data_IF_287336197993
#
_entry.id   IF_287336197993
#
_cell.length_a   1.000
_cell.length_b   1.000
_cell.length_c   1.000
_cell.angle_alpha   90.00
_cell.angle_beta   90.00
_cell.angle_gamma   90.00
#
_symmetry.space_group_name_H-M   'P 1'
#
loop_
_entity.id
_entity.type
_entity.pdbx_description
1 polymer ?
#
# COMPACT_ATOMS: atom_id res chain seq x y z
N UNK A 1 8.91 -8.71 26.93
CA UNK A 1 8.66 -9.04 25.48
C UNK A 1 9.33 -7.64 24.51
N UNK A 2 10.36 -8.66 23.36
CA UNK A 2 10.38 -7.33 21.96
C UNK A 2 9.32 -6.78 21.30
N UNK A 3 9.97 -5.90 20.78
CA UNK A 3 9.00 -4.95 20.17
C UNK A 3 7.75 -5.52 19.06
N UNK A 4 8.82 -6.62 18.20
CA UNK A 4 8.17 -7.64 17.11
C UNK A 4 6.76 -8.05 17.51
N UNK A 5 7.23 -9.13 19.13
CA UNK A 5 6.24 -10.25 20.10
C UNK A 5 4.99 -9.55 20.40
N UNK A 6 5.22 -8.16 20.92
CA UNK A 6 4.72 -7.34 21.72
C UNK A 6 3.27 -6.79 20.11
N UNK A 7 3.66 -6.35 19.47
CA UNK A 7 3.03 -6.14 17.78
C UNK A 7 2.27 -7.49 17.48
N UNK A 8 2.86 -8.12 17.13
CA UNK A 8 1.99 -9.89 16.68
C UNK A 8 0.93 -10.05 17.86
N UNK A 9 1.17 -9.87 19.10
CA UNK A 9 -0.10 -10.33 20.55
C UNK A 9 -0.78 -9.41 20.36
N UNK A 10 -0.29 -7.46 20.11
CA UNK A 10 -2.08 -6.54 19.38
C UNK A 10 -2.52 -7.34 18.28
N UNK A 11 -1.76 -7.99 16.99
CA UNK A 11 -2.57 -8.35 15.72
C UNK A 11 -3.55 -9.48 16.18
N UNK A 12 -3.03 -10.45 17.08
CA UNK A 12 -3.60 -11.39 17.47
C UNK A 12 -5.18 -10.93 18.22
N UNK A 13 -4.75 -10.27 18.99
CA UNK A 13 -6.27 -9.42 19.96
C UNK A 13 -7.38 -8.66 19.43
N UNK A 14 -6.41 -7.97 18.09
CA UNK A 14 -7.37 -7.30 17.13
C UNK A 14 -7.75 -8.66 16.08
N UNK A 15 -7.43 -9.25 15.69
CA UNK A 15 -7.97 -10.49 14.68
C UNK A 15 -8.77 -11.50 15.70
N UNK A 16 -8.75 -11.53 16.89
CA UNK A 16 -10.01 -12.29 17.66
C UNK A 16 -11.51 -11.41 17.93
N UNK A 17 -11.23 -10.35 17.72
CA UNK A 17 -12.10 -8.93 17.95
C UNK A 17 -13.08 -8.76 16.62
N UNK A 18 -11.78 -8.73 15.69
CA UNK A 18 -12.56 -7.62 14.02
C UNK A 18 -12.73 -8.39 13.10
N UNK A 19 -12.06 -9.74 12.85
CA UNK A 19 -11.94 -10.48 11.66
C UNK A 19 -12.99 -11.02 11.18
N UNK A 20 -13.99 -11.16 11.96
CA UNK A 20 -15.34 -11.94 11.73
C UNK A 20 -16.38 -10.63 11.76
N UNK A 21 -16.18 -9.86 11.38
CA UNK A 21 -16.90 -8.23 11.49
C UNK A 21 -17.17 -7.50 9.88
N UNK A 22 -18.26 -7.74 9.70
CA UNK A 22 -18.68 -7.21 8.52
C UNK A 22 -18.89 -6.19 8.01
N UNK A 23 -18.45 -5.69 8.46
CA UNK A 23 -18.26 -3.66 8.33
C UNK A 23 -16.67 -3.61 8.56
N UNK A 24 -15.67 -4.86 8.86
CA UNK A 24 -14.24 -4.30 8.93
C UNK A 24 -13.35 -4.86 8.04
N UNK A 25 -13.39 -3.77 6.99
CA UNK A 25 -12.64 -3.80 5.32
C UNK A 25 -11.24 -4.25 5.41
N UNK A 26 -10.44 -3.61 6.48
CA UNK A 26 -8.76 -3.94 6.29
C UNK A 26 -8.41 -3.12 7.84
N UNK A 27 -6.95 -3.94 7.64
CA UNK A 27 -6.02 -3.67 8.69
C UNK A 27 -4.65 -3.97 8.31
N UNK A 28 -3.64 -2.12 8.65
CA UNK A 28 -2.35 -2.59 8.45
C UNK A 28 -1.22 -1.91 8.37
N UNK A 29 0.04 -1.99 8.44
CA UNK A 29 0.71 -1.70 8.95
C UNK A 29 1.16 -0.02 7.92
N UNK A 30 1.87 0.89 8.69
CA UNK A 30 2.27 2.35 7.30
C UNK A 30 3.94 1.84 7.55
N UNK A 31 3.84 2.34 5.93
CA UNK A 31 5.14 2.64 5.99
C UNK A 31 6.60 1.82 5.92
N UNK A 32 7.61 0.91 5.09
CA UNK A 32 8.50 0.17 5.22
C UNK A 32 9.69 1.22 5.33
N UNK A 33 9.98 2.31 4.69
CA UNK A 33 11.22 3.11 5.11
C UNK A 33 11.52 3.13 6.80
N UNK A 34 12.54 2.84 7.12
CA UNK A 34 13.12 2.57 8.57
C UNK A 34 12.80 4.29 10.03
N UNK A 35 13.04 4.88 8.43
CA UNK A 35 13.15 6.65 8.57
C UNK A 35 14.97 6.61 8.70
N UNK A 36 15.21 7.74 9.78
CA UNK A 36 16.68 8.00 9.91
C UNK A 36 16.88 7.65 11.24
N UNK A 37 17.51 6.73 12.02
CA UNK A 37 17.94 5.96 13.79
C UNK A 37 18.66 7.10 13.94
N UNK A 38 18.64 7.05 15.54
CA UNK A 38 19.66 8.14 15.67
C UNK A 38 21.28 7.59 16.18
N UNK A 39 21.43 6.66 16.43
CA UNK A 39 22.41 5.81 16.00
C UNK A 39 22.32 5.04 14.82
N UNK A 40 23.80 5.07 14.27
CA UNK A 40 24.09 4.25 13.11
C UNK A 40 23.78 2.86 13.02
N UNK A 41 23.09 2.41 12.14
CA UNK A 41 22.77 0.77 12.49
C UNK A 41 23.16 0.52 11.13
N UNK A 42 23.74 -1.23 11.45
CA UNK A 42 24.00 -2.02 10.84
C UNK A 42 23.31 -2.29 9.69
N UNK A 43 24.49 -3.07 8.79
CA UNK A 43 23.34 -3.68 7.98
C UNK A 43 22.70 -4.85 8.30
N UNK A 44 23.14 -5.71 9.53
CA UNK A 44 22.21 -6.82 9.83
C UNK A 44 21.35 -6.48 10.84
N UNK A 45 21.07 -5.29 11.51
CA UNK A 45 20.20 -4.69 12.59
C UNK A 45 18.86 -4.46 10.78
N UNK A 46 19.63 -3.33 10.24
CA UNK A 46 18.52 -3.08 8.77
C UNK A 46 17.95 -4.83 8.12
N UNK A 47 18.31 -6.02 8.17
CA UNK A 47 17.92 -6.78 7.58
C UNK A 47 16.82 -7.38 8.59
N UNK A 48 17.29 -7.44 9.96
CA UNK A 48 16.47 -8.13 10.95
C UNK A 48 15.50 -6.75 10.91
N UNK A 49 15.33 -5.65 11.01
CA UNK A 49 14.01 -4.94 11.14
C UNK A 49 13.36 -5.28 9.90
N UNK A 50 13.63 -5.65 8.75
CA UNK A 50 12.88 -6.60 7.60
C UNK A 50 12.18 -7.87 7.78
N UNK A 51 13.13 -8.31 7.97
CA UNK A 51 12.97 -9.60 8.56
C UNK A 51 11.45 -9.57 9.77
N UNK A 52 11.71 -9.14 10.63
CA UNK A 52 10.87 -8.99 11.82
C UNK A 52 9.75 -8.01 10.82
N UNK A 53 9.32 -7.09 10.20
CA UNK A 53 8.44 -6.70 9.59
C UNK A 53 7.63 -7.45 8.56
N UNK A 54 8.19 -8.53 8.15
CA UNK A 54 7.83 -9.72 7.42
C UNK A 54 7.01 -10.61 8.27
N UNK A 55 8.02 -11.29 9.66
CA UNK A 55 7.19 -12.12 10.46
C UNK A 55 5.62 -11.40 11.28
N UNK A 56 5.43 -10.52 11.31
CA UNK A 56 4.35 -9.89 11.71
C UNK A 56 3.60 -9.86 10.89
N UNK A 57 3.90 -9.15 9.08
CA UNK A 57 2.89 -8.96 7.95
C UNK A 57 2.17 -10.64 8.13
N UNK A 58 3.01 -11.58 8.10
CA UNK A 58 2.67 -13.23 7.86
C UNK A 58 2.00 -13.70 9.27
N UNK A 59 2.16 -13.18 10.63
CA UNK A 59 0.88 -13.86 12.22
C UNK A 59 -0.24 -12.49 11.56
N UNK A 60 0.22 -11.56 11.20
CA UNK A 60 -1.19 -10.52 10.70
C UNK A 60 -1.90 -10.78 10.18
N UNK A 61 -1.76 -11.52 8.71
CA UNK A 61 -2.36 -12.50 7.48
C UNK A 61 -3.22 -14.09 8.08
N UNK A 62 -2.62 -14.35 9.07
CA UNK A 62 -2.67 -15.70 9.75
C UNK A 62 -4.17 -15.12 10.77
N UNK A 63 -3.96 -13.90 11.42
CA UNK A 63 -5.30 -13.69 12.29
C UNK A 63 -6.17 -12.76 11.61
N UNK A 64 -6.06 -12.66 10.80
CA UNK A 64 -7.08 -12.13 9.71
C UNK A 64 -7.45 -13.06 8.44
N UNK A 65 -7.66 -13.89 8.26
CA UNK A 65 -8.15 -14.91 6.88
C UNK A 65 -9.33 -14.11 6.48
N UNK A 66 -10.07 -13.56 6.96
CA UNK A 66 -11.37 -12.45 6.03
C UNK A 66 -10.68 -11.23 6.12
N UNK A 67 -10.08 -10.60 6.30
CA UNK A 67 -10.01 -9.53 6.36
C UNK A 67 -8.94 -8.82 5.44
N UNK A 68 -8.94 -7.87 4.66
CA UNK A 68 -7.29 -7.29 4.22
C UNK A 68 -6.49 -6.91 5.38
N UNK A 69 -5.34 -7.33 4.75
CA UNK A 69 -3.82 -6.98 5.70
C UNK A 69 -3.12 -6.28 5.06
N UNK A 70 -3.01 -5.15 5.31
CA UNK A 70 -2.40 -4.25 4.10
C UNK A 70 -0.44 -3.80 4.97
N UNK A 71 0.35 -3.52 3.90
CA UNK A 71 1.13 -2.96 4.13
C UNK A 71 1.94 -2.19 2.77
N UNK A 72 1.80 -0.82 3.67
CA UNK A 72 2.41 0.28 3.00
C UNK A 72 4.33 0.25 2.36
N UNK A 73 4.58 0.04 1.64
CA UNK A 73 5.82 -0.33 0.82
C UNK A 73 6.08 1.07 -0.11
N UNK A 74 7.25 1.60 0.64
CA UNK A 74 7.96 2.76 -0.33
C UNK A 74 9.32 2.74 -0.44
N UNK A 75 10.31 2.60 0.57
CA UNK A 75 11.47 2.39 0.33
C UNK A 75 12.09 1.07 1.61
N UNK A 76 13.42 1.43 1.30
CA UNK A 76 14.64 1.52 0.36
C UNK A 76 14.16 0.53 -0.75
N UNK A 77 15.18 0.64 -2.08
CA UNK A 77 14.45 -0.20 -3.70
C UNK A 77 14.92 -1.54 -3.23
N UNK A 78 16.39 -1.26 -2.43
CA UNK A 78 17.13 -3.09 -2.59
C UNK A 78 16.23 -4.34 -1.50
N UNK A 79 15.10 -3.97 -0.87
CA UNK A 79 14.14 -4.97 -0.10
C UNK A 79 13.46 -5.12 -0.69
N UNK A 80 12.45 -3.91 -1.51
CA UNK A 80 11.17 -4.17 -2.20
C UNK A 80 10.89 -5.45 -3.05
N UNK A 81 11.75 -6.23 -3.75
CA UNK A 81 11.62 -7.28 -4.31
C UNK A 81 11.20 -8.36 -3.30
N UNK A 82 12.35 -8.37 -2.30
CA UNK A 82 11.92 -9.19 -1.35
C UNK A 82 10.23 -9.36 -0.58
N UNK A 83 10.19 -8.29 0.18
CA UNK A 83 9.34 -7.60 0.81
C UNK A 83 8.27 -7.74 -0.07
N UNK A 84 7.96 -7.38 -1.52
CA UNK A 84 6.66 -7.29 -2.09
C UNK A 84 6.27 -8.84 -2.54
N UNK A 85 7.22 -9.41 -2.91
CA UNK A 85 7.33 -10.93 -3.14
C UNK A 85 6.43 -11.81 -2.06
N UNK A 86 6.94 -11.34 -0.84
CA UNK A 86 6.64 -12.22 0.06
C UNK A 86 5.22 -11.66 0.70
N UNK A 87 4.81 -10.59 0.76
CA UNK A 87 3.59 -10.03 0.34
C UNK A 87 2.61 -10.60 -0.22
N UNK A 88 2.76 -10.80 -1.42
CA UNK A 88 2.07 -11.59 -2.85
C UNK A 88 1.72 -12.92 -2.22
N UNK A 89 2.83 -13.57 -2.08
CA UNK A 89 3.47 -15.20 -1.43
C UNK A 89 1.94 -15.63 -0.29
N UNK A 90 1.65 -14.95 0.39
CA UNK A 90 1.33 -14.81 1.87
C UNK A 90 -0.38 -13.84 1.80
N UNK A 91 -0.59 -13.68 0.42
CA UNK A 91 -2.10 -13.22 0.42
C UNK A 91 -2.03 -11.91 1.18
N UNK A 92 -1.40 -11.20 1.65
CA UNK A 92 -1.32 -10.10 1.69
C UNK A 92 -1.45 -8.44 0.60
N UNK A 93 -2.22 -7.46 1.41
CA UNK A 93 -2.25 -6.52 0.17
C UNK A 93 -0.95 -5.42 0.38
N UNK A 94 -0.77 -5.00 -0.98
CA UNK A 94 0.33 -4.15 -1.54
C UNK A 94 -0.06 -2.56 -1.33
N UNK A 95 0.09 -2.11 -0.61
CA UNK A 95 -0.04 -0.42 -0.18
C UNK A 95 0.96 -0.01 -0.60
N UNK A 96 1.01 1.65 -0.65
CA UNK A 96 2.06 2.95 -0.76
C UNK A 96 1.41 4.29 -0.47
N UNK A 97 1.85 5.27 0.92
CA UNK A 97 1.35 6.56 0.59
C UNK A 97 1.58 7.27 0.57
N UNK A 98 2.71 6.96 -0.58
CA UNK A 98 3.46 7.88 -1.29
C UNK A 98 2.87 8.09 -3.01
N UNK A 99 1.28 8.18 -3.14
CA UNK A 99 0.79 8.34 -4.21
C UNK A 99 0.88 9.57 -5.35
N UNK A 100 2.40 9.76 -5.73
CA UNK A 100 3.61 10.91 -6.46
C UNK A 100 3.26 10.73 -7.78
N UNK A 101 2.34 11.14 -8.60
CA UNK A 101 2.65 10.93 -9.89
C UNK A 101 4.01 10.63 -10.90
N UNK A 102 5.04 11.63 -9.96
CA UNK A 102 6.11 12.14 -11.19
C UNK A 102 7.74 11.70 -9.91
N UNK A 103 7.41 11.19 -8.72
CA UNK A 103 8.10 10.65 -8.14
C UNK A 103 9.34 10.09 -8.47
N UNK A 104 10.40 9.85 -8.79
CA UNK A 104 11.38 9.74 -9.39
C UNK A 104 11.91 7.66 -8.82
N UNK A 105 12.42 8.18 -7.62
CA UNK A 105 12.43 6.80 -6.72
C UNK A 105 11.49 5.47 -6.68
N UNK A 106 10.56 5.88 -6.86
CA UNK A 106 8.97 5.28 -7.06
C UNK A 106 9.16 4.59 -8.34
N UNK A 107 9.32 5.00 -9.24
CA UNK A 107 9.02 5.29 -10.84
C UNK A 107 10.45 4.31 -10.91
N UNK A 108 11.28 4.37 -10.46
CA UNK A 108 12.51 3.54 -11.03
C UNK A 108 12.70 2.65 -11.66
N UNK A 109 12.53 1.99 -12.70
CA UNK A 109 12.49 1.23 -13.95
C UNK A 109 14.09 0.55 -13.30
N UNK A 110 14.06 -1.15 -13.06
CA UNK A 110 15.68 -1.79 -12.79
C UNK A 110 16.23 -1.65 -14.50
N UNK A 111 17.28 -1.98 -14.39
CA UNK A 111 18.34 -1.80 -15.27
C UNK A 111 19.47 -2.84 -15.42
N UNK A 112 20.58 -2.72 -16.27
CA UNK A 112 21.28 -3.68 -16.35
C UNK A 112 22.45 -3.93 -15.06
N UNK A 113 22.42 -2.77 -14.24
CA UNK A 113 23.25 -2.09 -13.90
C UNK A 113 23.14 -1.70 -12.58
N UNK A 114 21.66 -1.68 -12.12
CA UNK A 114 20.96 -1.31 -10.84
C UNK A 114 19.63 -2.20 -10.92
N UNK A 115 19.58 -3.25 -10.20
CA UNK A 115 18.12 -4.22 -10.62
C UNK A 115 16.62 -3.84 -9.12
N UNK A 116 17.55 -2.87 -8.96
CA UNK A 116 16.30 -2.29 -7.66
C UNK A 116 15.49 -1.11 -8.22
N UNK A 117 14.15 -2.12 -8.69
CA UNK A 117 13.03 -1.39 -9.34
C UNK A 117 12.51 -0.53 -8.08
N UNK A 118 11.87 0.92 -8.35
CA UNK A 118 11.25 1.73 -7.45
C UNK A 118 9.68 0.73 -7.38
N UNK A 119 8.44 0.99 -6.13
CA UNK A 119 7.81 0.16 -5.71
C UNK A 119 6.81 -0.03 -6.89
N UNK A 120 6.56 1.23 -7.55
CA UNK A 120 5.36 1.22 -8.70
C UNK A 120 5.27 0.21 -9.84
N UNK A 121 6.42 0.27 -10.12
CA UNK A 121 6.73 -1.04 -11.08
C UNK A 121 6.38 -2.48 -10.34
N UNK A 122 6.07 -2.80 -9.43
CA UNK A 122 5.52 -3.64 -8.65
C UNK A 122 3.28 -4.13 -8.59
N UNK A 123 3.71 -2.47 -8.48
CA UNK A 123 1.91 -2.68 -8.90
C UNK A 123 1.45 -3.39 -10.33
N UNK A 124 2.11 -3.03 -11.31
CA UNK A 124 1.61 -4.05 -12.62
C UNK A 124 2.49 -5.21 -12.72
N UNK A 125 3.99 -5.55 -11.87
CA UNK A 125 3.91 -7.29 -11.80
C UNK A 125 3.07 -7.91 -11.10
N UNK A 126 2.68 -7.66 -10.16
CA UNK A 126 1.73 -8.58 -9.41
C UNK A 126 0.09 -7.81 -9.23
N UNK A 127 -0.67 -6.50 -9.97
CA UNK A 127 -1.67 -6.73 -10.43
C UNK A 127 -2.73 -8.06 -10.70
N UNK A 128 -3.59 -8.50 -9.80
CA UNK A 128 -4.62 -9.30 -9.98
C UNK A 128 -3.81 -10.50 -9.43
N UNK A 129 -3.03 -10.73 -9.10
CA UNK A 129 -2.25 -11.71 -7.86
C UNK A 129 -2.49 -11.17 -6.55
N UNK A 130 -2.49 -10.08 -6.13
CA UNK A 130 -2.86 -9.51 -4.92
C UNK A 130 -3.52 -8.44 -5.00
N UNK A 131 -3.97 -7.56 -3.47
CA UNK A 131 -5.18 -6.57 -3.80
C UNK A 131 -3.96 -5.11 -3.72
N UNK A 132 -4.50 -4.44 -4.49
CA UNK A 132 -3.43 -3.01 -4.30
C UNK A 132 -4.61 -2.05 -4.05
N UNK A 133 -3.90 -1.49 -2.79
CA UNK A 133 -4.25 -0.16 -2.38
C UNK A 133 -3.89 0.85 -1.77
N UNK A 134 -3.31 1.44 -2.72
CA UNK A 134 -2.45 2.78 -2.67
C UNK A 134 -3.31 3.79 -1.78
N UNK A 135 -2.68 4.85 -1.31
CA UNK A 135 -3.17 5.88 0.30
C UNK A 135 -2.60 6.93 -1.01
N UNK A 136 -4.18 7.79 -0.72
CA UNK A 136 -3.73 9.23 -1.22
C UNK A 136 -3.25 10.12 0.38
N UNK A 137 -2.44 10.42 0.63
CA UNK A 137 -1.92 11.57 1.86
C UNK A 137 -2.23 13.03 1.58
N UNK A 138 -1.81 14.32 2.59
CA UNK A 138 -1.78 15.69 2.18
C UNK A 138 -0.72 15.60 0.87
N UNK A 139 0.07 15.75 0.89
CA UNK A 139 1.34 16.00 0.23
C UNK A 139 0.60 15.77 -1.38
N UNK A 140 0.43 14.24 -1.70
CA UNK A 140 -0.01 14.20 -2.89
C UNK A 140 -1.20 15.32 -3.70
N UNK A 141 -1.67 15.80 -2.53
CA UNK A 141 -2.57 16.79 -3.33
C UNK A 141 -1.86 18.28 -3.63
N UNK A 142 -1.41 18.07 -2.61
CA UNK A 142 -0.13 19.23 -2.90
C UNK A 142 0.85 19.62 -3.88
N UNK A 143 1.41 17.99 -4.27
CA UNK A 143 2.49 17.91 -5.75
C UNK A 143 2.42 16.60 -5.80
N UNK A 144 2.68 16.52 -7.06
CA UNK A 144 3.32 15.23 -8.02
C UNK A 144 4.64 14.73 -7.46
N UNK A 145 5.57 15.67 -6.91
CA UNK A 145 6.65 14.97 -6.31
C UNK A 145 6.94 15.05 -4.69
N UNK A 146 7.44 14.22 -3.73
CA UNK A 146 7.54 14.40 -2.46
C UNK A 146 8.60 15.68 -2.41
N UNK A 147 9.49 16.07 -3.13
CA UNK A 147 10.28 17.12 -3.33
C UNK A 147 9.87 18.47 -3.29
N UNK A 148 8.31 18.60 -3.71
CA UNK A 148 8.16 20.13 -4.12
C UNK A 148 8.46 20.43 -5.66
N UNK A 149 9.24 19.65 -6.26
CA UNK A 149 9.52 20.07 -7.96
C UNK A 149 8.75 19.70 -8.82
N UNK A 150 7.33 19.18 -8.68
CA UNK A 150 6.05 18.57 -9.84
C UNK A 150 5.71 19.66 -9.95
N UNK A 151 4.28 19.34 -10.11
CA UNK A 151 3.08 20.34 -10.52
C UNK A 151 2.21 19.58 -8.82
N UNK A 152 0.82 20.89 -9.09
CA UNK A 152 0.22 20.36 -8.42
C UNK A 152 -1.06 19.38 -9.39
N UNK A 153 -1.34 18.24 -8.87
CA UNK A 153 -2.33 17.39 -9.40
C UNK A 153 -3.76 18.27 -9.21
N UNK A 154 -4.83 17.64 -10.21
CA UNK A 154 -6.36 17.42 -9.67
C UNK A 154 -6.28 16.04 -8.95
N UNK A 155 -7.38 16.20 -8.53
CA UNK A 155 -7.96 14.75 -7.78
C UNK A 155 -8.31 14.15 -8.93
N UNK A 156 -8.71 14.00 -10.07
CA UNK A 156 -8.58 13.38 -11.00
C UNK A 156 -7.48 12.31 -11.54
N UNK A 157 -6.78 13.57 -12.02
CA UNK A 157 -5.00 12.54 -12.33
C UNK A 157 -4.99 12.05 -11.13
N UNK A 158 -4.80 12.22 -10.05
CA UNK A 158 -4.58 11.29 -8.75
C UNK A 158 -5.43 9.61 -9.00
N UNK A 159 -6.72 10.14 -8.94
CA UNK A 159 -7.89 8.82 -9.49
C UNK A 159 -7.49 8.03 -10.24
N UNK A 160 -6.91 8.58 -11.35
CA UNK A 160 -6.42 7.97 -12.68
C UNK A 160 -5.33 7.29 -12.49
N UNK A 161 -4.47 8.00 -12.02
CA UNK A 161 -3.25 7.24 -11.51
C UNK A 161 -3.16 5.94 -10.48
N UNK A 162 -3.94 6.11 -9.46
CA UNK A 162 -4.02 5.42 -8.81
C UNK A 162 -4.62 3.88 -9.23
N UNK A 163 -5.81 4.49 -9.96
CA UNK A 163 -6.66 2.99 -10.82
C UNK A 163 -5.46 2.58 -11.64
N UNK A 164 -4.90 3.54 -12.79
CA UNK A 164 -4.90 2.77 -14.19
C UNK A 164 -2.92 2.62 -13.84
N UNK A 165 -2.51 3.42 -12.90
CA UNK A 165 -0.70 2.81 -13.20
C UNK A 165 -0.59 2.33 -11.95
N UNK A 166 -1.16 2.56 -10.70
CA UNK A 166 -1.23 1.82 -9.21
C UNK A 166 -2.18 0.23 -9.74
N UNK A 167 -2.90 0.40 -10.35
CA UNK A 167 -4.17 -0.77 -10.96
C UNK A 167 -5.11 -1.20 -9.49
N UNK A 168 -5.13 -0.28 -8.58
CA UNK A 168 -5.89 0.15 -7.58
C UNK A 168 -7.17 -0.71 -7.33
N UNK A 169 -7.16 -1.72 -6.48
CA UNK A 169 -9.00 -2.32 -5.95
C UNK A 169 -8.99 -1.28 -4.60
N UNK A 170 -9.09 -0.74 -4.13
CA UNK A 170 -8.97 0.08 -2.91
C UNK A 170 -8.43 1.29 -3.12
N UNK A 171 -8.31 2.50 -2.93
CA UNK A 171 -8.23 4.12 -3.09
C UNK A 171 -8.43 3.99 -1.59
N UNK A 172 -7.09 4.73 -0.55
CA UNK A 172 -7.74 4.97 0.82
C UNK A 172 -7.08 6.81 0.78
N UNK A 173 -8.52 7.57 0.65
CA UNK A 173 -8.42 8.89 0.46
C UNK A 173 -8.32 9.54 2.10
N UNK A 174 -7.34 10.01 2.14
CA UNK A 174 -6.92 10.92 3.55
C UNK A 174 -7.95 12.22 3.63
N UNK A 175 -8.65 12.10 4.55
CA UNK A 175 -9.34 13.65 4.67
C UNK A 175 -8.83 15.09 4.76
N UNK A 176 -8.25 15.65 3.78
CA UNK A 176 -7.28 16.84 4.12
C UNK A 176 -8.52 18.01 3.79
N UNK A 177 -8.72 19.01 4.58
CA UNK A 177 -9.38 19.75 4.50
C UNK A 177 -9.10 20.51 3.05
N UNK A 178 -10.13 21.47 2.57
CA UNK A 178 -9.78 22.33 1.33
C UNK A 178 -9.72 20.93 -0.03
N UNK A 179 -9.78 19.81 -0.18
CA UNK A 179 -9.67 18.67 -1.03
C UNK A 179 -10.49 17.49 -0.94
N UNK A 180 -11.35 17.53 0.30
CA UNK A 180 -11.90 16.36 0.67
C UNK A 180 -12.97 16.75 -0.04
N UNK A 181 -13.70 17.42 -0.59
CA UNK A 181 -15.30 17.81 -1.23
C UNK A 181 -14.93 17.54 -2.44
N UNK A 182 -13.94 18.05 -2.93
CA UNK A 182 -12.84 17.78 -4.35
C UNK A 182 -13.40 15.81 -5.09
N UNK A 183 -12.41 15.80 -3.49
CA UNK A 183 -12.64 13.95 -4.17
C UNK A 183 -14.11 13.70 -3.65
N UNK A 184 -14.97 14.03 -3.43
CA UNK A 184 -16.42 13.73 -3.50
C UNK A 184 -17.03 13.90 -4.59
N UNK A 185 -16.80 15.21 -5.29
CA UNK A 185 -17.64 15.48 -6.57
C UNK A 185 -16.61 14.82 -7.79
N UNK A 186 -15.33 14.41 -7.59
CA UNK A 186 -15.04 13.29 -8.61
C UNK A 186 -15.34 11.86 -8.18
N UNK A 187 -15.72 11.58 -7.21
CA UNK A 187 -16.15 10.01 -6.83
C UNK A 187 -17.61 10.17 -7.55
N UNK A 188 -18.55 11.45 -7.48
CA UNK A 188 -19.55 11.43 -7.85
C UNK A 188 -20.03 11.76 -9.42
N UNK A 189 -19.35 11.51 -9.83
CA UNK A 189 -18.90 11.60 -11.38
C UNK A 189 -19.56 10.48 -11.88
N UNK A 190 -20.50 10.54 -13.38
CA UNK A 190 -20.91 9.41 -14.09
C UNK A 190 -20.41 8.12 -14.19
N UNK A 191 -19.07 8.27 -14.65
CA UNK A 191 -18.29 6.96 -14.70
C UNK A 191 -17.99 5.95 -13.03
N UNK A 192 -17.67 7.09 -12.02
CA UNK A 192 -17.54 6.10 -11.00
C UNK A 192 -18.73 5.72 -10.56
N UNK A 193 -20.00 6.13 -11.14
CA UNK A 193 -21.50 6.12 -9.84
C UNK A 193 -21.96 4.60 -11.25
N UNK A 194 -21.79 4.70 -12.71
CA UNK A 194 -22.33 3.85 -12.73
C UNK A 194 -21.81 2.39 -13.16
N UNK A 195 -19.94 2.20 -11.90
CA UNK A 195 -19.99 1.14 -11.77
C UNK A 195 -19.49 0.82 -10.67
N UNK A 196 -20.34 -0.78 -10.18
CA UNK A 196 -20.39 -0.98 -8.84
C UNK A 196 -18.62 -0.96 -7.68
N UNK A 197 -17.92 -1.20 -8.31
CA UNK A 197 -16.22 -1.04 -7.86
C UNK A 197 -15.84 0.75 -7.88
N UNK A 198 -16.90 1.55 -8.09
CA UNK A 198 -16.79 3.03 -8.84
C UNK A 198 -15.34 3.36 -9.38
N UNK A 199 -15.09 2.75 -10.52
CA UNK A 199 -14.18 2.91 -11.47
C UNK A 199 -12.96 1.92 -11.26
N UNK A 200 -12.73 1.30 -10.06
CA UNK A 200 -11.61 0.26 -9.75
C UNK A 200 -11.64 -1.05 -10.15
N UNK A 201 -10.68 -1.29 -10.31
CA UNK A 201 -10.72 -2.60 -11.00
C UNK A 201 -11.57 -4.46 -9.98
N UNK A 202 -12.46 -4.61 -10.30
CA UNK A 202 -13.50 -5.76 -9.44
C UNK A 202 -13.36 -7.00 -9.17
N UNK A 203 -12.13 -7.31 -9.82
CA UNK A 203 -11.51 -8.48 -9.99
C UNK A 203 -10.73 -8.84 -9.12
N UNK A 204 -11.48 -9.81 -8.32
CA UNK A 204 -10.75 -10.99 -7.14
C UNK A 204 -9.24 -11.19 -7.62
N UNK A 205 -8.72 -10.67 -6.90
CA UNK A 205 -7.02 -11.73 -6.79
C UNK A 205 -6.69 -12.27 -6.16
N UNK A 206 -5.94 -13.12 -7.11
CA UNK A 206 -5.44 -14.89 -7.58
C UNK A 206 -5.42 -15.73 -5.77
N UNK A 207 -4.83 -14.90 -4.90
CA UNK A 207 -4.32 -15.21 -3.81
C UNK A 207 -5.56 -15.11 -2.87
N UNK A 208 -7.11 -15.07 -3.22
CA UNK A 208 -8.04 -15.19 -2.81
C UNK A 208 -8.76 -16.31 -2.79
N UNK A 209 -9.27 -17.15 -2.16
CA UNK A 209 -9.83 -18.50 -3.02
C UNK A 209 -11.31 -17.70 -3.31
N UNK A 210 -11.77 -16.77 -2.92
CA UNK A 210 -12.85 -16.08 -3.30
C UNK A 210 -12.89 -14.96 -2.68
N UNK A 211 -13.60 -13.34 -2.94
CA UNK A 211 -14.19 -12.12 -2.80
C UNK A 211 -15.60 -12.01 -2.30
N UNK A 212 -15.48 -11.31 -1.38
CA UNK A 212 -17.17 -10.81 -0.89
C UNK A 212 -17.41 -9.71 -1.75
N UNK A 213 -19.05 -9.78 -2.47
CA UNK A 213 -19.12 -8.27 -3.44
C UNK A 213 -20.56 -8.05 -2.27
#
# INVERSE_FOLDING_TARGET
>A
PQVRDRLIALFKALGERYNSHPYFEGIGMIESAMGQPLEPISSTQANEFYANMIQVNQKMRLFFPNTMTIQEVNYPRPILNSLVTQLRDMGATLSGPDTFQDEKGLNFKATQYDPNQGVYNYYSDYSGMMAMAPQVMRKNYENTRNDGTGYKPTVAEILVFARDTLKANYIFWSRIPNYYDKVLEVLNWTEQRSDPAGGLNPVCPTAYSSCAN
#
